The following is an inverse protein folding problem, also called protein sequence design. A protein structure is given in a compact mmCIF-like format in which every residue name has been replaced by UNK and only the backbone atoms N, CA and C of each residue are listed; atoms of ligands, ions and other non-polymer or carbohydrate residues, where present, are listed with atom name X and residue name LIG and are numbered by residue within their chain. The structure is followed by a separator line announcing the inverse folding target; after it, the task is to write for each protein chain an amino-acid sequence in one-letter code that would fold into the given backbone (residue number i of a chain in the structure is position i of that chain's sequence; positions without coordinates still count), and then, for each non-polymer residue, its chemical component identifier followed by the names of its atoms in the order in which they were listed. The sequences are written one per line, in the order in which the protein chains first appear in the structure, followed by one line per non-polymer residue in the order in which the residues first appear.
data_IF_500099187341
#
_entry.id   IF_500099187341
#
_cell.length_a   1.000
_cell.length_b   1.000
_cell.length_c   1.000
_cell.angle_alpha   90.00
_cell.angle_beta   90.00
_cell.angle_gamma   90.00
#
_symmetry.space_group_name_H-M   'P 1'
#
loop_
_entity.id
_entity.type
_entity.pdbx_description
1 polymer ?
#
# COMPACT_ATOMS: atom_id res chain seq x y z
N UNK A 1 -0.73 -4.12 6.69
CA UNK A 1 -0.40 -4.46 5.27
C UNK A 1 -1.23 -4.86 4.22
N UNK A 2 -2.53 -3.95 4.43
CA UNK A 2 -3.28 -4.54 2.68
C UNK A 2 -3.13 -4.47 1.95
N UNK A 3 -2.48 -3.85 1.15
CA UNK A 3 -2.40 -4.28 0.00
C UNK A 3 -1.55 -5.54 -0.99
N UNK A 4 -0.63 -5.93 -0.55
CA UNK A 4 -0.15 -6.99 -0.19
C UNK A 4 -0.61 -8.03 0.22
N UNK A 5 -0.93 -8.24 1.10
CA UNK A 5 -1.84 -9.40 1.99
C UNK A 5 -3.18 -9.56 0.85
N UNK A 6 -3.82 -8.45 0.17
CA UNK A 6 -5.04 -8.40 -0.22
C UNK A 6 -4.51 -9.15 -2.09
N UNK A 7 -3.27 -8.66 -1.91
CA UNK A 7 -3.05 -9.49 -3.58
C UNK A 7 -2.63 -10.73 -3.69
N UNK A 8 -1.87 -11.29 -2.76
CA UNK A 8 -1.48 -12.45 -2.00
C UNK A 8 -2.65 -13.42 -1.82
N UNK A 9 -3.70 -13.01 -1.37
CA UNK A 9 -4.88 -13.85 -0.51
C UNK A 9 -6.13 -14.07 -1.66
N UNK A 10 -6.30 -13.07 -2.91
CA UNK A 10 -6.84 -12.81 -3.86
C UNK A 10 -6.37 -13.67 -5.26
N UNK A 11 -4.43 -13.72 -5.13
CA UNK A 11 -3.94 -14.58 -5.93
C UNK A 11 -4.45 -16.12 -5.50
N UNK A 12 -4.40 -16.79 -4.19
CA UNK A 12 -4.63 -17.85 -3.90
C UNK A 12 -5.74 -18.28 -3.46
N UNK A 13 -6.89 -17.02 -3.34
CA UNK A 13 -8.27 -17.82 -3.84
C UNK A 13 -8.70 -18.07 -4.80
N UNK A 14 -8.30 -17.37 -6.12
CA UNK A 14 -8.61 -18.06 -7.40
C UNK A 14 -7.95 -18.60 -7.84
N UNK A 15 -6.47 -18.70 -7.70
CA UNK A 15 -5.62 -20.32 -8.03
C UNK A 15 -6.45 -21.30 -7.59
N UNK A 16 -7.01 -21.84 -6.30
CA UNK A 16 -7.58 -22.79 -5.49
C UNK A 16 -9.17 -22.91 -6.19
N UNK A 17 -9.33 -21.93 -6.74
CA UNK A 17 -10.91 -21.86 -7.41
C UNK A 17 -10.56 -22.31 -9.47
N UNK A 18 -9.16 -21.97 -10.11
CA UNK A 18 -9.30 -22.32 -10.75
C UNK A 18 -8.61 -23.80 -11.17
N UNK A 19 -7.82 -23.96 -10.35
CA UNK A 19 -7.35 -25.72 -10.21
C UNK A 19 -9.04 -26.55 -9.71
N UNK A 20 -9.64 -26.05 -8.87
CA UNK A 20 -11.09 -27.15 -8.38
C UNK A 20 -11.75 -27.14 -9.97
N UNK A 21 -11.85 -25.61 -10.94
CA UNK A 21 -12.81 -25.76 -11.70
C UNK A 21 -12.22 -26.57 -12.70
N UNK A 22 -11.15 -26.77 -13.36
CA UNK A 22 -10.45 -27.31 -14.12
C UNK A 22 -9.99 -28.81 -13.72
N UNK A 23 -10.48 -29.47 -12.33
CA UNK A 23 -10.29 -30.68 -11.79
C UNK A 23 -11.71 -31.00 -12.21
N UNK A 24 -12.85 -30.71 -12.99
CA UNK A 24 -14.17 -31.29 -13.54
C UNK A 24 -14.03 -31.99 -14.43
N UNK A 25 -14.99 -32.77 -14.93
CA UNK A 25 -14.81 -33.97 -15.89
C UNK A 25 -16.20 -33.97 -16.35
N UNK A 26 -16.75 -32.93 -17.71
CA UNK A 26 -15.76 -32.05 -18.30
C UNK A 26 -15.02 -30.81 -17.63
N UNK A 27 -13.83 -30.52 -17.92
CA UNK A 27 -13.49 -29.27 -17.16
C UNK A 27 -14.40 -28.04 -17.18
N UNK A 28 -14.65 -26.86 -16.47
CA UNK A 28 -15.40 -25.83 -16.60
C UNK A 28 -14.71 -24.87 -17.51
N UNK A 29 -14.98 -24.27 -18.49
CA UNK A 29 -14.75 -23.30 -19.38
C UNK A 29 -15.11 -22.11 -18.73
N UNK A 30 -14.42 -20.92 -17.74
CA UNK A 30 -14.18 -20.09 -17.66
C UNK A 30 -14.42 -18.82 -18.15
N UNK A 31 -15.37 -18.80 -19.00
CA UNK A 31 -15.44 -17.59 -20.26
C UNK A 31 -16.35 -16.57 -19.22
N UNK A 32 -15.75 -15.27 -19.83
CA UNK A 32 -16.61 -13.59 -19.17
C UNK A 32 -17.90 -14.19 -19.73
N UNK A 33 -18.95 -14.06 -19.21
CA UNK A 33 -20.01 -13.51 -19.95
C UNK A 33 -20.44 -12.11 -20.07
N UNK A 34 -20.07 -11.14 -19.08
CA UNK A 34 -20.06 -9.83 -18.76
C UNK A 34 -19.21 -9.42 -17.79
N UNK A 35 -19.36 -7.88 -17.66
CA UNK A 35 -18.46 -7.01 -16.48
C UNK A 35 -19.75 -6.25 -15.89
N UNK A 36 -19.82 -6.55 -14.72
CA UNK A 36 -20.24 -5.50 -13.28
C UNK A 36 -19.06 -4.80 -12.67
N UNK A 37 -19.87 -2.97 -12.42
CA UNK A 37 -19.04 -1.99 -11.88
C UNK A 37 -19.92 -1.86 -10.67
N UNK A 38 -19.08 -0.97 -9.89
CA UNK A 38 -19.49 0.22 -9.18
C UNK A 38 -19.25 1.37 -9.52
N UNK A 39 -20.05 2.91 -8.91
CA UNK A 39 -19.39 3.42 -9.19
C UNK A 39 -18.89 4.31 -7.99
N UNK A 40 -17.89 5.32 -7.94
CA UNK A 40 -17.81 6.27 -6.60
C UNK A 40 -18.99 6.97 -6.27
N UNK A 41 -18.75 7.92 -5.43
CA UNK A 41 -19.95 8.59 -4.64
C UNK A 41 -19.27 10.48 -5.82
N UNK A 42 -18.44 10.16 -6.26
CA UNK A 42 -18.74 11.54 -6.89
C UNK A 42 -18.99 10.49 -8.48
N UNK A 43 -18.99 10.04 -8.87
CA UNK A 43 -19.61 8.77 -10.38
C UNK A 43 -20.57 9.11 -10.27
N UNK A 44 -21.51 8.55 -8.89
CA UNK A 44 -22.65 8.22 -8.72
C UNK A 44 -23.57 9.57 -8.93
N UNK A 45 -23.25 10.60 -8.60
CA UNK A 45 -23.70 11.81 -8.70
C UNK A 45 -24.04 12.45 -10.26
N UNK A 46 -22.95 12.05 -11.31
CA UNK A 46 -22.95 11.79 -12.43
C UNK A 46 -23.54 10.91 -13.25
N UNK A 47 -24.13 10.22 -12.83
CA UNK A 47 -24.16 8.86 -13.79
C UNK A 47 -25.57 8.99 -14.74
N UNK A 48 -26.17 8.48 -15.47
CA UNK A 48 -27.53 8.36 -16.34
C UNK A 48 -27.30 6.73 -16.33
N UNK A 49 -26.91 6.15 -15.52
CA UNK A 49 -27.36 4.84 -15.10
C UNK A 49 -28.33 4.52 -14.00
N UNK A 50 -29.57 4.11 -13.51
CA UNK A 50 -30.37 3.86 -12.73
C UNK A 50 -30.06 4.08 -11.10
N UNK A 51 -29.82 2.04 -11.52
CA UNK A 51 -28.58 1.40 -10.48
C UNK A 51 -27.25 2.34 -9.95
N UNK A 52 -26.50 3.33 -10.31
CA UNK A 52 -25.34 3.76 -10.31
C UNK A 52 -25.86 5.00 -9.43
N UNK A 53 -26.56 5.72 -9.80
CA UNK A 53 -27.30 6.68 -8.93
C UNK A 53 -27.33 6.25 -7.56
N UNK A 54 -28.46 5.40 -7.88
CA UNK A 54 -28.34 4.35 -6.00
C UNK A 54 -27.27 3.59 -5.25
N UNK A 55 -25.98 3.51 -5.94
CA UNK A 55 -24.97 2.99 -5.45
C UNK A 55 -25.08 1.93 -5.81
N UNK A 56 -25.76 0.82 -6.22
CA UNK A 56 -25.57 -0.22 -6.53
C UNK A 56 -24.80 -1.01 -7.99
N UNK A 57 -24.48 -2.12 -7.67
CA UNK A 57 -23.73 -2.78 -8.83
C UNK A 57 -24.69 -3.41 -9.54
N UNK A 58 -23.42 -2.28 -11.30
CA UNK A 58 -24.44 -2.94 -12.42
C UNK A 58 -23.79 -3.62 -13.30
N UNK A 59 -24.29 -3.84 -14.23
CA UNK A 59 -23.48 -4.45 -15.72
C UNK A 59 -23.03 -3.26 -16.81
N UNK A 60 -22.33 -3.42 -17.22
CA UNK A 60 -21.64 -2.66 -17.85
C UNK A 60 -21.18 -3.25 -19.63
N UNK A 61 -21.48 -1.28 -20.03
CA UNK A 61 -21.15 -1.79 -21.63
C UNK A 61 -19.92 -0.84 -22.34
N UNK A 62 -20.32 -1.45 -23.36
CA UNK A 62 -18.90 -0.64 -24.79
C UNK A 62 -18.84 1.13 -24.57
N UNK A 63 -19.85 1.45 -24.25
CA UNK A 63 -20.29 2.63 -23.96
C UNK A 63 -20.15 3.62 -22.55
N UNK A 64 -19.94 2.37 -21.56
CA UNK A 64 -19.53 2.87 -20.45
C UNK A 64 -17.81 3.68 -20.09
N UNK A 65 -18.21 5.37 -19.71
CA UNK A 65 -17.44 5.84 -20.01
C UNK A 65 -16.70 6.53 -18.70
N UNK A 66 -16.69 5.34 -17.85
CA UNK A 66 -15.70 5.47 -16.50
C UNK A 66 -14.40 4.91 -16.35
N UNK A 67 -13.77 5.77 -15.57
CA UNK A 67 -12.15 5.10 -16.05
C UNK A 67 -11.68 4.63 -14.48
N UNK A 68 -11.32 3.55 -14.34
CA UNK A 68 -10.80 3.09 -13.13
C UNK A 68 -9.28 3.40 -13.32
N UNK A 69 -8.51 4.05 -12.29
CA UNK A 69 -7.49 4.16 -11.43
C UNK A 69 -7.04 5.17 -11.07
N UNK A 70 -5.72 5.64 -10.74
CA UNK A 70 -5.26 7.43 -9.80
C UNK A 70 -5.31 8.12 -10.75
N UNK A 71 -5.32 9.29 -10.37
CA UNK A 71 -5.57 10.53 -11.13
C UNK A 71 -4.15 11.05 -12.02
N UNK A 72 -4.20 11.04 -13.42
CA UNK A 72 -3.02 10.62 -14.26
C UNK A 72 -2.87 9.05 -14.79
N UNK A 73 -3.15 8.66 -14.05
CA UNK A 73 -3.17 7.01 -15.27
C UNK A 73 -4.63 5.98 -15.48
N UNK A 74 -5.42 7.05 -14.88
CA UNK A 74 -6.71 6.19 -15.45
C UNK A 74 -6.78 5.57 -16.97
N UNK A 75 -7.53 4.76 -16.79
CA UNK A 75 -8.18 3.35 -18.13
C UNK A 75 -9.60 3.00 -17.81
N UNK A 76 -9.79 2.92 -19.42
CA UNK A 76 -10.97 2.11 -19.45
C UNK A 76 -11.32 1.08 -18.48
N UNK A 77 -12.34 1.07 -17.62
CA UNK A 77 -12.80 -0.37 -17.00
C UNK A 77 -13.12 -1.23 -18.29
N UNK A 78 -13.93 -1.14 -19.17
CA UNK A 78 -14.57 -2.11 -20.40
C UNK A 78 -13.17 -2.21 -21.20
N UNK A 79 -12.69 -3.34 -21.40
CA UNK A 79 -11.64 -3.70 -22.79
C UNK A 79 -12.50 -3.03 -23.94
N UNK A 80 -11.15 -2.83 -24.73
CA UNK A 80 -10.50 -2.22 -25.86
C UNK A 80 -11.17 -2.87 -26.66
N UNK A 81 -11.78 -2.36 -28.29
CA UNK A 81 -12.28 -3.51 -28.93
C UNK A 81 -10.83 -3.59 -30.07
N UNK A 82 -9.95 -3.32 -29.83
CA UNK A 82 -8.92 -3.36 -30.15
C UNK A 82 -8.13 -4.86 -29.90
N UNK A 83 -8.57 -5.77 -28.55
CA UNK A 83 -7.89 -6.50 -28.05
C UNK A 83 -9.25 -7.93 -27.82
N UNK A 84 -10.55 -7.55 -28.46
CA UNK A 84 -11.47 -7.96 -27.65
C UNK A 84 -12.34 -7.89 -29.12
N UNK A 85 -12.97 -8.89 -30.13
CA UNK A 85 -14.18 -8.69 -31.04
C UNK A 85 -15.14 -8.92 -30.20
N UNK A 86 -16.06 -8.13 -30.26
CA UNK A 86 -17.75 -7.49 -29.81
C UNK A 86 -18.31 -7.41 -30.68
N UNK A 87 -19.17 -8.21 -31.07
CA UNK A 87 -20.87 -7.42 -31.45
C UNK A 87 -20.96 -5.89 -31.48
N UNK A 88 -21.21 -5.16 -32.36
CA UNK A 88 -21.82 -3.68 -31.98
C UNK A 88 -22.67 -3.59 -30.92
N UNK A 89 -22.34 -2.96 -29.81
CA UNK A 89 -23.65 -2.62 -28.99
C UNK A 89 -23.74 -4.15 -28.13
N UNK A 90 -23.75 -5.38 -28.27
CA UNK A 90 -23.42 -6.22 -27.18
C UNK A 90 -22.78 -6.23 -25.81
N UNK A 91 -23.59 -6.43 -24.84
CA UNK A 91 -23.58 -6.48 -23.46
C UNK A 91 -22.95 -7.80 -23.01
N UNK A 92 -22.68 -9.13 -23.88
CA UNK A 92 -22.51 -10.18 -24.09
C UNK A 92 -20.99 -10.68 -24.46
N UNK A 93 -19.77 -10.98 -23.47
CA UNK A 93 -18.64 -11.34 -23.79
C UNK A 93 -18.26 -12.82 -24.10
N UNK A 94 -19.50 -13.51 -24.19
CA UNK A 94 -18.76 -14.69 -24.59
C UNK A 94 -18.21 -15.14 -25.78
N UNK A 95 -18.52 -13.87 -26.47
CA UNK A 95 -17.90 -14.24 -28.16
C UNK A 95 -16.16 -13.34 -27.89
N UNK A 96 -15.90 -12.61 -26.93
CA UNK A 96 -14.89 -12.06 -26.89
C UNK A 96 -13.74 -13.26 -27.05
N UNK A 97 -13.44 -14.24 -26.60
CA UNK A 97 -12.40 -14.96 -26.30
C UNK A 97 -11.52 -15.11 -24.80
N UNK A 98 -11.80 -13.89 -24.17
CA UNK A 98 -12.44 -13.71 -22.68
C UNK A 98 -12.70 -15.09 -21.64
N UNK A 99 -11.32 -15.72 -21.63
CA UNK A 99 -11.72 -17.18 -20.63
C UNK A 99 -10.40 -17.12 -19.55
N UNK A 100 -10.99 -16.85 -18.22
CA UNK A 100 -9.71 -17.09 -17.22
C UNK A 100 -9.34 -18.78 -17.25
N UNK A 101 -7.68 -18.19 -17.85
CA UNK A 101 -6.85 -19.64 -18.04
C UNK A 101 -6.00 -19.41 -16.56
N UNK A 102 -5.64 -18.50 -15.49
CA UNK A 102 -4.79 -18.50 -15.40
C UNK A 102 -4.72 -17.21 -14.07
N UNK A 103 -3.79 -16.97 -13.36
CA UNK A 103 -3.13 -15.76 -12.74
C UNK A 103 -1.48 -15.62 -11.90
N UNK A 104 -1.22 -14.59 -11.78
CA UNK A 104 -0.27 -14.32 -11.21
C UNK A 104 -0.44 -12.80 -10.13
N UNK A 105 0.55 -13.05 -9.39
CA UNK A 105 0.43 -11.49 -8.62
C UNK A 105 2.13 -11.14 -9.09
N UNK A 106 2.11 -9.55 -8.14
CA UNK A 106 3.36 -9.04 -8.74
C UNK A 106 2.82 -8.25 -6.52
N UNK A 107 3.91 -7.36 -5.96
CA UNK A 107 3.59 -7.04 -4.69
C UNK A 107 2.71 -5.81 -4.44
N UNK A 108 1.64 -5.39 -5.62
CA UNK A 108 0.32 -4.21 -5.70
C UNK A 108 -0.19 -5.10 -6.36
N UNK A 109 -0.11 -5.96 -6.79
CA UNK A 109 -1.15 -6.56 -7.90
C UNK A 109 -1.69 -7.87 -8.01
N UNK A 110 -2.80 -7.88 -8.26
CA UNK A 110 -3.80 -9.53 -9.01
C UNK A 110 -2.98 -9.30 -10.73
N UNK A 111 -2.83 -10.06 -11.25
CA UNK A 111 -2.61 -10.21 -12.76
C UNK A 111 -3.74 -11.21 -13.56
N UNK A 112 -4.56 -11.07 -13.98
CA UNK A 112 -5.31 -12.38 -14.23
C UNK A 112 -4.58 -12.20 -16.07
N UNK A 113 -5.09 -13.44 -16.72
CA UNK A 113 -4.70 -14.02 -17.61
C UNK A 113 -6.20 -14.89 -18.42
N UNK A 114 -6.80 -13.74 -19.20
CA UNK A 114 -7.95 -13.82 -20.04
C UNK A 114 -8.07 -14.53 -21.13
N UNK A 115 -7.16 -15.40 -21.49
CA UNK A 115 -6.66 -15.92 -22.73
C UNK A 115 -6.35 -14.58 -23.55
N UNK A 116 -7.33 -14.30 -24.31
CA UNK A 116 -6.78 -13.15 -25.55
C UNK A 116 -6.11 -12.06 -24.63
N UNK A 117 -6.29 -11.53 -23.40
CA UNK A 117 -6.01 -10.20 -22.89
C UNK A 117 -5.50 -10.80 -21.21
N UNK A 118 -5.30 -10.26 -20.71
CA UNK A 118 -4.03 -10.07 -19.43
C UNK A 118 -4.83 -9.13 -18.35
N UNK A 119 -5.53 -8.87 -17.58
CA UNK A 119 -5.60 -7.69 -16.67
C UNK A 119 -4.60 -8.00 -15.32
N UNK A 120 -4.13 -6.64 -15.27
CA UNK A 120 -3.97 -6.20 -13.92
C UNK A 120 -4.66 -5.58 -13.06
N UNK A 121 -5.14 -5.46 -11.77
CA UNK A 121 -6.07 -5.12 -10.88
C UNK A 121 -5.71 -5.25 -9.58
N UNK A 122 -5.30 -3.56 -8.81
CA UNK A 122 -5.04 -2.82 -7.38
C UNK A 122 -6.29 -2.58 -6.83
N UNK A 123 -5.75 -3.05 -5.85
CA UNK A 123 -6.35 -2.42 -4.45
C UNK A 123 -7.64 -2.69 -4.37
N UNK A 124 -8.80 -1.37 -4.47
CA UNK A 124 -9.95 -1.42 -3.05
C UNK A 124 -11.35 -0.18 -3.76
N UNK A 125 -11.97 -1.04 -4.75
CA UNK A 125 -13.65 -0.74 -4.46
C UNK A 125 -14.08 -2.09 -5.10
N UNK A 126 -14.92 -2.39 -4.81
CA UNK A 126 -16.13 -3.26 -6.06
C UNK A 126 -16.10 -2.99 -7.29
N UNK A 127 -15.00 -2.78 -8.08
CA UNK A 127 -14.94 -1.91 -8.99
C UNK A 127 -14.96 -2.99 -9.95
N UNK A 128 -14.77 -4.06 -10.21
CA UNK A 128 -14.72 -4.90 -11.09
C UNK A 128 -15.27 -6.04 -10.87
N UNK A 129 -16.53 -7.05 -11.15
CA UNK A 129 -16.63 -8.32 -10.83
C UNK A 129 -16.83 -8.64 -12.85
N UNK A 130 -16.28 -9.99 -13.07
CA UNK A 130 -15.94 -11.03 -13.57
C UNK A 130 -17.15 -12.23 -13.27
N UNK A 131 -18.63 -12.18 -14.23
CA UNK A 131 -19.38 -12.88 -14.57
C UNK A 131 -19.13 -14.31 -15.54
N UNK A 132 -18.91 -15.38 -14.58
CA UNK A 132 -18.97 -16.29 -15.11
C UNK A 132 -20.32 -17.67 -15.71
N UNK A 133 -21.34 -16.70 -15.56
CA UNK A 133 -22.48 -17.47 -15.48
C UNK A 133 -22.92 -18.34 -14.06
N UNK A 134 -22.26 -19.45 -13.87
CA UNK A 134 -22.41 -20.55 -12.87
C UNK A 134 -21.25 -19.93 -11.18
N UNK A 135 -21.12 -18.77 -12.06
CA UNK A 135 -19.50 -18.53 -10.68
C UNK A 135 -19.57 -16.99 -10.83
N UNK A 136 -19.52 -15.88 -9.98
CA UNK A 136 -19.13 -14.25 -9.97
C UNK A 136 -17.89 -14.16 -9.31
N UNK A 137 -16.88 -13.62 -9.96
CA UNK A 137 -15.56 -13.67 -9.41
C UNK A 137 -15.50 -11.73 -9.38
N UNK A 138 -15.80 -11.21 -8.17
CA UNK A 138 -16.15 -9.88 -7.96
C UNK A 138 -15.02 -9.46 -6.79
N UNK A 139 -14.38 -8.46 -7.15
CA UNK A 139 -13.10 -8.06 -6.50
C UNK A 139 -13.83 -6.66 -5.17
N UNK A 140 -13.82 -7.53 -4.18
CA UNK A 140 -14.85 -6.77 -3.26
C UNK A 140 -13.96 -6.64 -1.64
N UNK A 141 -13.91 -5.51 -1.20
CA UNK A 141 -13.57 -4.30 -1.44
C UNK A 141 -13.87 -2.69 -0.88
N UNK A 142 -13.52 -1.78 -0.81
CA UNK A 142 -14.15 -0.25 -0.15
C UNK A 142 -13.79 0.92 -0.73
N UNK A 143 -12.60 1.74 -0.86
CA UNK A 143 -12.05 2.99 -0.79
C UNK A 143 -11.96 3.25 -2.40
N UNK A 144 -12.61 2.90 -3.13
CA UNK A 144 -12.91 3.31 -5.33
C UNK A 144 -11.14 3.52 -5.50
N UNK A 145 -9.65 3.08 -4.79
CA UNK A 145 -9.06 2.67 -5.97
C UNK A 145 -8.42 1.87 -6.23
N UNK A 146 -8.95 1.31 -7.54
CA UNK A 146 -8.39 0.19 -8.27
C UNK A 146 -8.22 0.67 -9.67
N UNK A 147 -7.47 -0.02 -10.52
CA UNK A 147 -7.31 0.45 -11.68
C UNK A 147 -7.20 -0.97 -12.34
N UNK A 148 -7.54 -0.89 -14.07
CA UNK A 148 -7.82 -1.76 -14.57
C UNK A 148 -6.88 -1.56 -15.92
N UNK A 149 -5.78 -2.91 -16.51
CA UNK A 149 -4.95 -2.49 -17.14
C UNK A 149 -5.40 -3.78 -18.04
N UNK A 150 -5.26 -3.74 -19.34
CA UNK A 150 -5.73 -4.85 -20.80
C UNK A 150 -4.79 -4.58 -21.31
N UNK A 151 -3.95 -5.60 -21.91
CA UNK A 151 -2.96 -5.67 -22.60
C UNK A 151 -3.19 -7.20 -23.56
N UNK A 152 -2.46 -7.23 -24.61
CA UNK A 152 -2.04 -8.22 -25.39
C UNK A 152 -1.39 -9.27 -24.54
N UNK A 153 -0.34 -8.74 -23.54
CA UNK A 153 0.66 -9.53 -23.70
C UNK A 153 1.11 -9.12 -22.02
N UNK A 154 1.56 -10.47 -21.05
CA UNK A 154 2.28 -9.36 -19.54
C UNK A 154 3.49 -8.36 -19.53
N UNK A 155 4.26 -8.71 -20.95
CA UNK A 155 5.29 -7.66 -21.17
C UNK A 155 4.44 -6.15 -21.24
N UNK A 156 3.92 -5.69 -21.73
CA UNK A 156 3.24 -4.21 -22.13
C UNK A 156 2.46 -3.63 -20.69
N UNK A 157 1.98 -4.87 -19.86
CA UNK A 157 1.61 -4.43 -18.12
C UNK A 157 2.38 -3.64 -17.24
N UNK A 158 1.96 -2.40 -17.37
CA UNK A 158 2.72 -1.28 -16.24
C UNK A 158 2.92 -1.86 -15.01
N UNK A 159 4.44 -1.24 -14.48
CA UNK A 159 5.04 -1.38 -13.31
C UNK A 159 5.32 -3.16 -12.98
N UNK A 160 6.08 -3.74 -13.72
CA UNK A 160 6.24 -5.04 -13.51
C UNK A 160 7.68 -5.10 -12.16
N UNK A 161 6.65 -4.51 -10.67
CA UNK A 161 7.14 -4.32 -9.69
C UNK A 161 8.34 -5.91 -9.15
N UNK A 162 9.24 -5.95 -8.86
CA UNK A 162 10.38 -7.06 -8.46
C UNK A 162 9.62 -7.67 -7.68
N UNK A 163 9.58 -9.17 -7.54
CA UNK A 163 9.31 -9.43 -6.42
C UNK A 163 10.64 -10.01 -5.49
N UNK A 164 10.72 -9.34 -4.37
CA UNK A 164 11.70 -10.05 -3.56
C UNK A 164 12.26 -11.09 -2.97
N UNK A 165 11.14 -12.23 -2.82
CA UNK A 165 11.05 -13.62 -2.63
C UNK A 165 12.04 -14.41 -3.50
N UNK A 166 11.67 -13.80 -5.06
CA UNK A 166 12.44 -14.72 -6.24
C UNK A 166 13.39 -13.89 -6.42
N UNK A 167 13.69 -12.58 -6.60
CA UNK A 167 15.13 -11.92 -7.08
C UNK A 167 15.70 -11.11 -6.00
N UNK A 168 15.97 -11.53 -4.99
CA UNK A 168 16.25 -11.01 -3.68
C UNK A 168 17.58 -10.15 -3.64
N UNK A 169 18.58 -10.60 -4.32
CA UNK A 169 20.02 -10.06 -4.57
C UNK A 169 19.38 -8.76 -5.43
N UNK A 170 18.61 -8.80 -6.68
CA UNK A 170 18.04 -7.64 -7.56
C UNK A 170 17.72 -6.48 -7.09
N UNK A 171 16.44 -7.25 -6.16
CA UNK A 171 15.31 -6.38 -5.27
C UNK A 171 16.66 -5.81 -4.23
N UNK A 172 17.59 -6.18 -3.48
CA UNK A 172 18.53 -5.60 -2.42
C UNK A 172 19.27 -4.56 -3.13
N UNK A 173 19.72 -4.90 -4.06
CA UNK A 173 20.42 -4.12 -4.88
C UNK A 173 19.57 -3.04 -5.83
N UNK A 174 19.01 -3.22 -6.25
CA UNK A 174 17.52 -1.67 -6.40
C UNK A 174 17.51 -0.97 -5.04
N UNK A 175 16.89 -1.65 -3.77
CA UNK A 175 17.34 -0.75 -2.74
C UNK A 175 18.73 0.19 -2.92
N UNK A 176 20.23 0.23 -2.70
CA UNK A 176 20.95 0.20 -2.30
C UNK A 176 21.52 1.67 -3.81
N UNK A 177 21.20 1.05 -4.76
CA UNK A 177 21.19 1.98 -6.64
C UNK A 177 19.74 3.23 -5.82
N UNK A 178 18.87 2.66 -5.56
CA UNK A 178 17.69 3.61 -5.36
C UNK A 178 18.23 4.63 -4.12
N UNK A 179 18.75 4.35 -3.37
CA UNK A 179 19.18 4.92 -1.80
C UNK A 179 20.09 5.76 -2.15
N UNK A 180 20.94 5.22 -2.77
CA UNK A 180 22.58 6.19 -3.40
C UNK A 180 21.75 7.73 -4.71
N UNK A 181 21.01 6.94 -5.25
CA UNK A 181 20.00 8.10 -5.96
C UNK A 181 19.05 8.62 -5.51
N UNK A 182 18.64 9.04 -4.46
CA UNK A 182 18.19 9.97 -3.27
C UNK A 182 18.69 11.47 -3.60
N UNK A 183 17.96 12.42 -4.01
CA UNK A 183 18.47 13.44 -4.39
C UNK A 183 18.87 14.00 -2.58
N UNK A 184 20.36 14.63 -2.79
CA UNK A 184 20.43 15.60 -1.80
C UNK A 184 19.67 17.08 -1.65
N UNK A 185 18.40 17.18 -0.78
CA UNK A 185 17.75 18.26 -0.88
C UNK A 185 18.07 19.22 -0.30
N UNK A 186 19.62 19.58 -1.09
CA UNK A 186 20.15 21.01 -0.80
C UNK A 186 19.26 22.69 -1.11
N UNK A 187 18.65 23.14 0.32
CA UNK A 187 17.91 24.06 0.50
C UNK A 187 16.03 24.11 0.59
N UNK A 188 15.85 22.34 0.20
CA UNK A 188 14.16 22.17 0.42
C UNK A 188 14.41 21.30 1.93
N UNK A 189 12.68 21.40 2.06
CA UNK A 189 11.96 20.67 3.07
C UNK A 189 12.50 19.24 2.61
N UNK A 190 13.32 18.13 3.55
CA UNK A 190 13.09 16.89 3.56
C UNK A 190 12.19 16.30 3.48
N UNK A 191 11.81 15.07 3.00
CA UNK A 191 10.10 14.74 3.38
C UNK A 191 10.77 13.56 4.13
N UNK A 192 9.54 12.71 5.25
CA UNK A 192 9.60 12.00 5.60
C UNK A 192 9.78 10.76 4.77
N UNK A 193 10.51 9.48 5.94
CA UNK A 193 11.19 8.43 5.10
C UNK A 193 9.57 7.42 4.75
N UNK A 194 8.65 7.54 5.63
CA UNK A 194 7.26 7.23 5.08
C UNK A 194 6.72 6.91 4.08
N UNK A 195 6.62 8.90 3.91
CA UNK A 195 5.92 8.78 2.39
C UNK A 195 6.71 9.09 1.62
N UNK A 196 8.05 9.09 1.57
CA UNK A 196 9.26 9.06 0.39
C UNK A 196 9.19 7.65 0.09
N UNK A 197 8.73 6.41 1.10
CA UNK A 197 8.48 4.61 0.42
C UNK A 197 7.26 5.00 -0.01
N UNK A 198 6.34 5.78 0.52
CA UNK A 198 5.01 5.29 -0.24
C UNK A 198 4.55 5.61 -1.63
N UNK A 199 5.43 6.53 -2.16
CA UNK A 199 5.56 7.32 -3.16
C UNK A 199 6.30 6.23 -4.04
N UNK A 200 7.34 5.86 -3.88
CA UNK A 200 8.04 5.10 -4.42
C UNK A 200 7.65 3.97 -5.17
N UNK A 201 7.61 3.84 -6.23
CA UNK A 201 6.91 2.64 -6.91
C UNK A 201 7.71 1.49 -7.29
N UNK A 202 9.01 1.95 -6.96
CA UNK A 202 10.24 1.00 -6.54
C UNK A 202 11.23 1.67 -5.52
N UNK A 203 12.04 0.53 -4.78
CA UNK A 203 11.89 -0.59 -4.21
C UNK A 203 11.00 -1.34 -3.49
N UNK A 204 10.14 -0.27 -2.98
CA UNK A 204 8.97 -0.85 -1.36
C UNK A 204 7.50 -0.84 -2.59
N UNK A 205 7.41 -1.79 -3.32
CA UNK A 205 6.44 -2.14 -3.50
C UNK A 205 5.12 -2.39 -2.73
N UNK A 206 4.03 -2.28 -2.39
CA UNK A 206 3.03 -2.83 -1.22
C UNK A 206 2.59 -1.80 -0.08
N UNK A 207 3.84 -0.82 -0.41
CA UNK A 207 3.90 -0.02 0.90
C UNK A 207 3.25 1.22 1.02
N UNK A 208 1.66 0.83 1.19
CA UNK A 208 0.62 1.91 1.24
C UNK A 208 0.59 2.04 3.02
N UNK A 209 -0.41 3.01 3.29
CA UNK A 209 -0.13 4.02 5.04
C UNK A 209 0.06 2.51 6.25
N UNK A 210 -0.81 1.64 5.67
CA UNK A 210 -0.98 0.36 7.16
C UNK A 210 0.27 -0.72 6.57
N UNK A 211 1.14 -0.62 5.73
CA UNK A 211 2.22 -1.22 5.61
C UNK A 211 3.67 -0.23 6.38
N UNK A 212 3.54 1.14 6.07
CA UNK A 212 4.77 1.68 7.12
C UNK A 212 4.51 1.85 8.04
N UNK A 213 3.44 1.34 8.38
CA UNK A 213 3.31 1.70 10.27
C UNK A 213 3.83 0.45 10.68
N UNK A 214 3.32 -0.99 10.21
CA UNK A 214 3.61 -2.20 10.37
C UNK A 214 5.38 -1.62 10.55
N UNK A 215 5.94 -1.72 9.47
CA UNK A 215 7.24 -1.31 8.58
C UNK A 215 8.23 -0.37 10.32
N UNK A 216 7.28 0.50 10.35
CA UNK A 216 8.36 0.74 11.52
C UNK A 216 7.80 1.01 12.58
N UNK A 217 6.72 0.07 13.16
CA UNK A 217 6.71 -0.56 14.29
C UNK A 217 7.69 -2.01 14.51
N UNK A 218 8.42 -1.93 13.84
CA UNK A 218 9.59 -3.09 13.74
C UNK A 218 11.25 -2.38 13.99
N UNK A 219 11.02 -1.32 15.30
CA UNK A 219 11.89 -0.76 15.58
C UNK A 219 12.35 0.53 14.72
N UNK A 220 11.59 1.64 14.53
CA UNK A 220 11.93 2.87 13.91
C UNK A 220 10.88 3.53 14.07
N UNK A 221 11.38 4.93 13.98
CA UNK A 221 10.28 6.25 14.40
C UNK A 221 9.94 6.46 12.89
N UNK A 222 8.40 6.56 12.56
CA UNK A 222 7.68 7.09 11.87
C UNK A 222 7.85 8.63 11.06
N UNK A 223 8.93 9.38 12.65
CA UNK A 223 8.58 10.81 12.06
C UNK A 223 10.64 10.67 11.12
N UNK A 224 11.12 9.73 11.70
CA UNK A 224 12.24 9.66 10.81
C UNK A 224 12.31 10.15 9.30
N UNK A 225 13.61 11.09 8.69
CA UNK A 225 13.65 11.83 8.03
C UNK A 225 14.16 11.13 6.59
N UNK A 226 14.27 11.13 5.03
CA UNK A 226 15.15 10.16 4.49
C UNK A 226 16.46 9.64 4.18
N UNK A 227 17.27 10.98 4.53
CA UNK A 227 18.54 11.18 5.30
C UNK A 227 18.68 10.02 6.68
N UNK A 228 17.98 10.51 7.37
CA UNK A 228 18.21 9.95 8.58
C UNK A 228 18.14 8.01 8.85
N UNK A 229 17.33 7.64 7.49
CA UNK A 229 17.67 6.38 7.44
C UNK A 229 18.59 5.76 6.36
N UNK A 230 18.49 7.00 5.01
CA UNK A 230 19.66 5.90 4.21
C UNK A 230 20.45 6.57 4.18
N UNK A 231 21.23 7.15 5.21
CA UNK A 231 22.36 7.07 5.21
C UNK A 231 23.01 6.77 6.69
N UNK A 232 22.26 6.02 7.17
CA UNK A 232 22.82 5.10 8.03
C UNK A 232 22.60 3.89 7.90
N UNK A 233 23.57 2.96 7.23
CA UNK A 233 23.26 1.48 7.27
C UNK A 233 22.52 0.20 7.97
N UNK A 234 22.72 0.85 9.52
CA UNK A 234 21.80 -0.06 10.47
C UNK A 234 20.47 -0.08 10.29
N UNK A 235 19.89 1.53 9.88
CA UNK A 235 18.74 1.94 9.21
C UNK A 235 18.28 1.15 7.92
N UNK A 236 18.67 1.26 6.91
CA UNK A 236 18.79 0.66 5.57
C UNK A 236 18.43 -0.95 5.85
N UNK A 237 19.32 -1.39 6.71
CA UNK A 237 19.63 -3.29 7.06
C UNK A 237 18.12 -3.26 7.71
N UNK A 238 17.82 -2.37 9.19
CA UNK A 238 16.47 -2.70 9.41
C UNK A 238 15.23 -2.41 8.60
N UNK A 239 15.08 -1.85 7.94
CA UNK A 239 14.26 -1.23 6.80
C UNK A 239 13.53 -2.26 5.83
N UNK A 240 15.12 -3.19 5.26
CA UNK A 240 15.01 -4.08 4.84
C UNK A 240 14.54 -5.51 5.02
N UNK A 241 15.14 -6.01 6.15
CA UNK A 241 14.47 -6.92 6.87
C UNK A 241 13.20 -6.93 7.26
N UNK A 242 12.85 -6.09 7.70
CA UNK A 242 11.18 -5.51 8.57
C UNK A 242 10.89 -5.95 6.97
N UNK A 243 10.81 -4.88 6.05
CA UNK A 243 9.95 -5.13 4.62
C UNK A 243 9.96 -7.10 4.41
N UNK A 244 11.14 -7.57 4.08
CA UNK A 244 11.36 -9.04 3.90
C UNK A 244 10.06 -9.91 4.91
N UNK A 245 10.53 -9.34 6.36
CA UNK A 245 9.89 -10.23 7.79
C UNK A 245 8.10 -10.07 6.84
N UNK A 246 7.68 -8.92 6.31
CA UNK A 246 6.31 -8.79 6.45
C UNK A 246 5.84 -9.72 5.32
N UNK A 247 6.70 -9.04 3.97
CA UNK A 247 6.47 -10.17 3.20
C UNK A 247 6.95 -11.73 3.12
N UNK A 248 7.45 -11.91 4.02
CA UNK A 248 7.70 -13.59 4.21
C UNK A 248 6.46 -14.32 5.15
N UNK A 249 6.39 -13.49 6.10
CA UNK A 249 4.74 -13.92 6.85
C UNK A 249 3.52 -13.91 6.94
N UNK A 250 3.31 -13.02 5.38
CA UNK A 250 2.23 -12.40 4.57
C UNK A 250 1.74 -13.85 4.19
N UNK A 251 2.41 -15.27 3.29
CA UNK A 251 1.63 -16.07 3.15
C UNK A 251 1.02 -16.99 4.46
N UNK A 252 1.75 -17.53 5.75
CA UNK A 252 1.49 -18.18 6.19
C UNK A 252 0.79 -17.32 7.48
N UNK A 253 0.38 -16.48 7.73
CA UNK A 253 -0.50 -15.51 7.90
C UNK A 253 -2.08 -15.58 7.22
N UNK A 254 -1.67 -15.53 5.97
CA UNK A 254 -3.13 -15.71 5.52
C UNK A 254 -3.47 -17.21 5.24
N UNK A 255 -2.83 -18.25 5.41
CA UNK A 255 -3.29 -19.65 5.16
C UNK A 255 -3.84 -19.55 6.86
N UNK A 256 -3.13 -19.42 7.64
CA UNK A 256 -3.76 -20.04 9.23
C UNK A 256 -4.57 -19.23 10.04
N UNK A 257 -5.19 -18.01 9.08
CA UNK A 257 -6.31 -17.59 9.85
C UNK A 257 -7.45 -17.26 9.26
N UNK A 258 -8.82 -18.26 8.64
CA UNK A 258 -9.98 -17.83 8.46
C UNK A 258 -11.04 -16.28 8.39
N UNK A 259 -10.15 -16.00 9.19
CA UNK A 259 -10.84 -14.09 9.39
C UNK A 259 -9.68 -13.27 9.33
N UNK A 260 -9.33 -12.80 7.83
CA UNK A 260 -8.37 -11.97 7.51
C UNK A 260 -8.75 -10.71 8.10
N UNK A 261 -10.03 -10.07 9.11
CA UNK A 261 -10.43 -8.88 9.64
C UNK A 261 -9.74 -8.98 11.26
N UNK A 262 -9.13 -10.01 11.52
CA UNK A 262 -8.97 -9.88 13.03
C UNK A 262 -6.88 -9.60 13.02
N UNK A 263 -6.63 -9.66 12.16
CA UNK A 263 -5.27 -9.03 12.16
C UNK A 263 -4.21 -8.24 11.99
N UNK A 264 -5.24 -7.10 10.98
CA UNK A 264 -5.52 -5.66 10.69
C UNK A 264 -6.06 -4.93 12.08
N UNK A 265 -4.52 -4.67 12.57
CA UNK A 265 -5.08 -3.28 13.50
C UNK A 265 -5.89 -2.19 12.88
N UNK A 266 -5.63 -2.29 11.24
CA UNK A 266 -6.53 -1.27 10.60
C UNK A 266 -7.83 -1.48 10.55
N UNK A 267 -8.63 -2.46 10.95
CA UNK A 267 -10.07 -2.99 11.20
C UNK A 267 -11.02 -2.33 12.44
N UNK A 268 -9.77 -1.69 13.47
CA UNK A 268 -10.06 -0.71 14.22
C UNK A 268 -9.67 0.57 13.95
N UNK A 269 -10.39 0.72 12.89
CA UNK A 269 -10.21 2.30 12.12
C UNK A 269 -9.97 3.27 13.18
N UNK A 270 -10.73 3.37 14.38
CA UNK A 270 -11.17 4.46 15.50
C UNK A 270 -10.08 3.61 16.40
N UNK A 271 -9.03 2.87 16.73
CA UNK A 271 -8.27 2.27 17.72
C UNK A 271 -7.23 1.72 16.79
N UNK A 272 -6.32 2.46 15.29
CA UNK A 272 -5.39 2.76 14.98
C UNK A 272 -4.02 2.91 16.38
N UNK A 273 -3.75 1.98 17.12
CA UNK A 273 -3.23 2.49 18.19
C UNK A 273 -1.37 3.06 17.99
N UNK A 274 -1.77 4.47 18.05
CA UNK A 274 -0.69 5.05 18.23
C UNK A 274 -0.84 5.12 19.57
N UNK A 275 0.04 4.57 20.62
CA UNK A 275 0.56 4.62 22.12
C UNK A 275 0.32 6.40 22.06
N UNK A 276 -0.15 6.65 23.56
CA UNK A 276 -0.57 7.45 24.41
C UNK A 276 1.18 8.24 24.27
N UNK A 277 1.82 7.49 24.69
CA UNK A 277 3.27 7.90 24.18
C UNK A 277 3.86 8.21 22.62
N UNK A 278 3.73 7.80 21.67
CA UNK A 278 3.66 7.97 20.05
C UNK A 278 2.95 9.36 19.73
N UNK A 279 1.35 9.13 20.52
CA UNK A 279 0.94 10.48 20.22
C UNK A 279 2.08 11.84 20.93
N UNK A 280 2.17 11.75 22.53
CA UNK A 280 3.05 12.72 22.98
C UNK A 280 4.14 12.72 22.05
N UNK A 281 4.56 11.86 21.65
CA UNK A 281 5.80 11.83 20.78
C UNK A 281 5.91 13.11 19.62
N UNK A 282 4.34 12.67 19.01
CA UNK A 282 3.85 13.86 18.02
C UNK A 282 3.38 14.93 18.54
N UNK A 283 2.85 15.24 19.31
CA UNK A 283 2.64 16.56 20.13
C UNK A 283 3.75 17.46 20.82
N UNK A 284 4.65 16.97 20.98
CA UNK A 284 6.08 17.67 21.43
C UNK A 284 6.70 17.61 20.37
N UNK A 285 6.99 16.67 19.27
CA UNK A 285 7.60 17.14 18.20
C UNK A 285 7.15 18.32 16.89
N UNK A 286 5.81 17.93 17.34
CA UNK A 286 4.67 19.36 16.73
C UNK A 286 4.65 20.96 17.31
N UNK A 287 4.67 20.72 18.53
CA UNK A 287 5.44 22.11 19.75
C UNK A 287 6.04 22.44 19.78
N UNK A 288 7.28 21.95 19.58
CA UNK A 288 8.64 22.22 19.74
C UNK A 288 9.00 22.37 17.70
N UNK A 289 8.19 22.42 16.99
CA UNK A 289 8.62 23.19 15.67
C UNK A 289 7.40 24.73 14.92
N UNK A 290 6.32 24.80 16.01
CA UNK A 290 5.40 25.58 16.20
C UNK A 290 5.57 27.16 16.72
N UNK A 291 7.11 27.10 17.32
CA UNK A 291 7.21 28.75 17.85
C UNK A 291 7.25 29.68 16.88
N UNK A 292 6.44 30.66 16.93
CA UNK A 292 6.24 31.40 16.09
C UNK A 292 6.62 32.17 15.01
N UNK A 293 8.16 32.37 15.57
CA UNK A 293 9.13 33.37 14.88
C UNK A 293 10.00 33.17 14.01
N UNK A 294 10.56 31.69 14.13
CA UNK A 294 11.43 30.78 13.38
C UNK A 294 11.33 29.44 13.27
N UNK A 295 10.23 28.86 12.37
CA UNK A 295 10.11 27.35 11.94
C UNK A 295 11.11 27.16 11.31
N UNK A 296 11.77 25.61 12.35
CA UNK A 296 12.58 24.25 11.53
C UNK A 296 14.10 25.87 11.55
N UNK A 297 14.42 26.22 12.37
CA UNK A 297 15.35 26.77 11.83
C UNK A 297 16.84 25.76 12.22
N UNK A 298 16.65 24.93 12.89
CA UNK A 298 17.61 24.30 13.49
C UNK A 298 17.82 22.98 12.42
N UNK A 299 17.18 23.07 11.51
CA UNK A 299 16.70 21.63 10.44
C UNK A 299 17.47 22.42 9.18
N UNK A 300 16.31 23.49 8.83
CA UNK A 300 16.42 24.07 7.36
C UNK A 300 17.44 25.02 6.82
N UNK A 301 18.51 25.26 7.31
CA UNK A 301 19.75 25.74 7.03
C UNK A 301 20.86 25.24 6.06
N UNK A 302 20.66 24.72 4.94
CA UNK A 302 21.68 23.82 4.27
C UNK A 302 22.63 24.83 3.32
N UNK A 303 23.03 25.64 3.66
CA UNK A 303 24.02 25.55 2.86
C UNK A 303 25.83 25.88 3.63
N UNK A 304 26.30 25.06 2.50
CA UNK A 304 27.63 24.04 3.00
C UNK A 304 28.63 24.56 4.17
N UNK A 305 28.01 24.50 5.00
CA UNK A 305 29.17 23.83 6.75
C UNK A 305 28.66 22.60 7.30
N UNK A 306 27.41 21.85 6.55
CA UNK A 306 26.78 20.49 7.24
C UNK A 306 27.68 19.37 6.43
N UNK A 307 28.10 19.92 5.06
CA UNK A 307 28.88 19.45 3.94
C UNK A 307 30.61 19.27 4.59
N UNK A 308 30.81 20.05 5.56
CA UNK A 308 32.20 19.89 6.40
C UNK A 308 32.21 19.46 7.93
N UNK A 309 30.60 19.08 8.44
CA UNK A 309 30.38 18.98 9.32
C UNK A 309 30.23 17.32 8.90
N UNK A 310 31.19 16.51 8.36
CA UNK A 310 31.77 15.20 9.24
C UNK A 310 32.58 15.94 9.69
N UNK A 311 32.53 16.20 11.05
CA UNK A 311 33.71 16.79 12.01
C UNK A 311 34.03 15.65 12.80
N UNK A 312 35.94 15.26 12.67
CA UNK A 312 35.77 14.33 13.86
C UNK A 312 35.82 14.55 15.42
N UNK A 313 34.70 15.16 15.68
CA UNK A 313 34.08 15.37 16.71
C UNK A 313 32.74 15.28 17.37
N UNK A 314 32.90 14.49 18.69
CA UNK A 314 32.29 13.50 19.41
C UNK A 314 30.96 14.21 19.72
N UNK A 315 30.75 15.44 19.70
CA UNK A 315 29.62 15.97 20.24
C UNK A 315 28.61 15.73 19.48
N UNK A 316 27.96 15.38 18.47
CA UNK A 316 26.64 15.11 17.99
C UNK A 316 26.20 13.71 17.11
N UNK A 317 26.82 12.87 18.02
CA UNK A 317 26.10 11.65 17.48
C UNK A 317 24.63 11.34 17.32
N UNK A 318 24.02 10.87 16.04
CA UNK A 318 22.69 10.88 16.45
C UNK A 318 22.29 9.70 17.06
N UNK A 319 22.25 9.28 18.47
CA UNK A 319 22.00 8.26 18.60
C UNK A 319 20.55 7.72 18.60
N UNK A 320 21.01 6.92 17.88
CA UNK A 320 19.66 5.99 17.95
C UNK A 320 19.71 4.66 18.55
N UNK A 321 18.92 5.07 19.90
CA UNK A 321 18.49 4.36 21.39
C UNK A 321 17.76 2.71 21.21
N UNK A 322 18.09 2.65 19.96
CA UNK A 322 17.34 1.70 19.59
C UNK A 322 19.26 0.31 18.83
N UNK A 323 20.09 0.91 18.17
CA UNK A 323 21.02 0.27 17.81
C UNK A 323 22.26 -0.36 19.24
N UNK A 324 22.38 -1.47 18.77
CA UNK A 324 22.87 -1.96 20.11
C UNK A 324 24.27 -1.37 21.15
N UNK A 325 24.77 -0.63 20.28
CA UNK A 325 25.81 0.21 20.97
C UNK A 325 25.20 1.51 22.15
N UNK A 326 24.28 2.07 21.88
CA UNK A 326 23.86 3.43 22.18
C UNK A 326 22.40 2.69 23.07
N UNK A 327 21.88 1.00 23.18
CA UNK A 327 20.75 0.68 23.87
C UNK A 327 21.65 0.53 25.81
N UNK A 328 22.64 0.35 26.18
CA UNK A 328 23.39 0.68 27.71
C UNK A 328 22.64 2.36 27.57
N UNK A 329 23.54 3.11 26.50
CA UNK A 329 23.20 4.31 26.98
C UNK A 329 22.01 5.41 27.10
N UNK A 330 21.17 4.51 26.17
CA UNK A 330 19.46 4.58 26.44
C UNK A 330 19.28 4.34 27.84
N UNK A 331 19.16 3.07 28.27
CA UNK A 331 18.97 2.51 30.03
C UNK A 331 19.60 3.41 30.72
N UNK A 332 20.79 4.21 30.91
CA UNK A 332 21.31 4.83 31.83
C UNK A 332 20.68 6.51 31.81
N UNK A 333 19.73 6.61 30.55
CA UNK A 333 19.56 7.82 30.28
C UNK A 333 18.05 7.35 30.76
N UNK A 334 17.50 8.66 31.31
CA UNK A 334 15.24 8.50 31.79
C UNK A 334 14.63 8.67 30.77
N UNK A 335 14.91 8.47 29.67
CA UNK A 335 14.48 8.46 28.22
C UNK A 335 14.41 7.37 28.31
N UNK A 336 15.07 5.88 28.59
CA UNK A 336 14.93 4.61 28.40
C UNK A 336 13.83 3.62 29.21
N UNK A 337 13.90 4.59 30.63
CA UNK A 337 12.43 3.90 31.00
C UNK A 337 11.05 3.58 30.42
N UNK A 338 11.54 4.70 29.35
CA UNK A 338 10.01 4.76 28.01
C UNK A 338 10.35 3.66 27.09
N UNK A 339 11.65 3.13 26.87
CA UNK A 339 11.65 2.40 25.59
C UNK A 339 11.85 0.55 26.28
N UNK A 340 12.60 0.23 27.06
CA UNK A 340 13.06 -0.80 27.72
C UNK A 340 12.87 -1.09 29.02
N UNK A 341 12.11 -0.51 29.83
CA UNK A 341 11.45 -1.08 30.95
C UNK A 341 10.62 -2.27 30.93
N UNK A 342 10.92 -2.90 32.10
CA UNK A 342 9.57 -3.96 31.84
C UNK A 342 8.07 -3.93 32.24
N UNK A 343 7.85 -2.70 32.18
CA UNK A 343 6.31 -2.00 32.48
C UNK A 343 6.07 -2.61 31.20
N UNK A 344 4.82 -3.50 31.09
CA UNK A 344 4.08 -4.23 30.28
C UNK A 344 3.61 -2.62 29.14
N UNK A 345 3.40 -2.92 27.93
CA UNK A 345 3.01 -1.77 26.92
C UNK A 345 1.83 -1.60 26.98
N UNK A 346 0.52 -2.32 27.70
CA UNK A 346 -0.36 -2.29 28.50
C UNK A 346 -0.56 -0.95 29.42
N UNK A 347 0.80 -1.32 30.26
CA UNK A 347 0.16 -0.59 31.48
C UNK A 347 1.12 0.57 31.82
N UNK A 348 1.66 1.12 30.64
CA UNK A 348 1.94 2.26 30.18
C UNK A 348 0.82 3.27 29.66
N UNK A 349 -0.33 2.33 28.85
CA UNK A 349 -1.11 2.56 28.47
C UNK A 349 -2.27 3.24 28.93
N UNK A 350 -2.77 4.91 28.50
CA UNK A 350 -3.88 5.41 28.75
C UNK A 350 -4.59 5.48 27.74
N UNK A 351 -5.95 4.50 28.00
CA UNK A 351 -6.89 4.70 27.27
C UNK A 351 -7.67 4.95 26.97
N UNK A 352 -7.56 6.05 26.11
CA UNK A 352 -9.04 6.90 25.39
C UNK A 352 -8.83 6.54 24.17
N UNK A 353 -10.04 5.78 23.61
CA UNK A 353 -10.55 5.81 22.28
C UNK A 353 -10.73 6.61 20.94
N UNK A 354 -9.81 7.31 20.49
CA UNK A 354 -10.24 8.48 19.81
C UNK A 354 -10.76 8.05 18.12
N UNK A 355 -11.25 9.11 17.46
CA UNK A 355 -11.93 9.52 16.35
C UNK A 355 -10.48 9.98 15.49
N UNK A 356 -10.10 8.39 14.55
CA UNK A 356 -8.98 8.33 14.08
C UNK A 356 -7.48 8.93 14.10
N UNK A 357 -6.35 8.59 14.53
CA UNK A 357 -5.15 9.46 14.99
C UNK A 357 -4.41 9.62 13.20
N UNK A 358 -4.76 8.88 12.47
CA UNK A 358 -4.57 8.66 11.11
C UNK A 358 -4.80 10.40 11.09
N UNK A 359 -5.89 11.43 11.10
CA UNK A 359 -6.58 12.29 10.36
C UNK A 359 -5.45 13.54 11.03
N UNK A 360 -4.84 12.93 12.38
CA UNK A 360 -3.77 14.01 12.85
C UNK A 360 -2.51 14.17 11.90
N UNK A 361 -2.19 13.40 11.82
CA UNK A 361 -0.84 12.72 10.86
C UNK A 361 -0.77 13.15 9.12
N UNK A 362 -1.79 13.24 9.10
CA UNK A 362 -2.05 13.31 7.55
C UNK A 362 -3.37 13.89 7.04
N UNK A 363 -3.50 15.35 7.23
CA UNK A 363 -4.67 16.10 7.42
C UNK A 363 -5.79 16.33 6.14
N UNK A 364 -4.67 15.77 4.92
CA UNK A 364 -5.80 15.57 3.50
C UNK A 364 -6.67 15.07 3.81
N UNK A 365 -6.55 13.78 4.94
CA UNK A 365 -7.88 12.72 4.74
C UNK A 365 -8.45 12.97 6.11
N UNK A 366 -8.80 14.21 6.12
CA UNK A 366 -9.81 14.96 7.81
C UNK A 366 -11.31 14.58 6.55
N UNK A 367 -12.19 13.93 7.32
CA UNK A 367 -13.61 13.66 6.98
C UNK A 367 -14.55 15.07 6.76
N UNK A 368 -14.52 15.59 5.98
CA UNK A 368 -16.19 16.21 5.68
C UNK A 368 -17.04 15.43 6.52
N UNK A 369 -18.10 16.21 7.31
CA UNK A 369 -19.44 15.44 7.31
C UNK A 369 -20.24 15.93 6.85
N UNK A 370 -21.26 15.25 5.79
CA UNK A 370 -22.28 15.19 4.85
C UNK A 370 -23.07 16.44 5.60
N UNK A 371 -23.53 17.18 5.25
CA UNK A 371 -24.81 18.80 5.55
C UNK A 371 -25.84 17.99 5.79
#
# INVERSE_FOLDING_TARGET
MPEYLESYFADYVVKNFLEKEHSKTPPNTLTVYCLWADLSLKEMQHSTHLLGKEGLVFKIDPSFQYLGGSRGHQTPIWPPLTLVDIPQGSTDLTASGLVLQGIKQNPRNVIMYLGVAWVQKCKICITIAFDFGSHILAFITIDHLCQVYWEASRAVLPAQHLDPVVNFDHWLQTVIDWSQNIPFIAGGKTPLVVKYIQESNSPFAGVGTYTANELFLAGMCLFLMVPEVFYNPNRIVRLCAGYMQIVYTTPSRILEQHSFQAYLHVFERDKCYISARQKRLVEEAQELTWDTDGGYSWICNPTPKWASYYPSGLEYEFKDYFEPGFVQEALDAYRAVLIFSDNKWSDLGGCQVHTSPLSQAFPVFAYIPPP
#
